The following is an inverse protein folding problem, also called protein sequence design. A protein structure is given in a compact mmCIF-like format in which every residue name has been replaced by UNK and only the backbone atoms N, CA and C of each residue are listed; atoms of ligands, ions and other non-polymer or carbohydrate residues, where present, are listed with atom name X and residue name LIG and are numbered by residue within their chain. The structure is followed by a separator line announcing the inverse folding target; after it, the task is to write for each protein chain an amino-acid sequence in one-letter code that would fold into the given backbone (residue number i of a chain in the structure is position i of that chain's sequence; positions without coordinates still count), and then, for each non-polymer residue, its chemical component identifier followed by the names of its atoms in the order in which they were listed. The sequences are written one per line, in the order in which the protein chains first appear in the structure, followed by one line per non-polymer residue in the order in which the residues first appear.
data_IF_924086274964
#
_entry.id   IF_924086274964
#
_cell.length_a   1.000
_cell.length_b   1.000
_cell.length_c   1.000
_cell.angle_alpha   90.00
_cell.angle_beta   90.00
_cell.angle_gamma   90.00
#
_symmetry.space_group_name_H-M   'P 1'
#
loop_
_entity.id
_entity.type
_entity.pdbx_description
1 polymer ?
#
# COMPACT_ATOMS: atom_id res chain seq x y z
N UNK A 1 2.22 12.77 -12.88
CA UNK A 1 2.80 11.96 -13.27
C UNK A 1 2.63 10.96 -14.13
N UNK A 2 3.67 10.54 -14.70
CA UNK A 2 3.34 9.24 -16.08
C UNK A 2 3.92 8.25 -15.10
N UNK A 3 2.59 7.32 -15.62
CA UNK A 3 3.15 5.83 -14.62
C UNK A 3 2.70 4.62 -15.82
N UNK A 4 3.07 3.27 -15.79
CA UNK A 4 2.65 2.15 -16.38
C UNK A 4 1.98 1.34 -15.28
N UNK A 5 0.22 0.89 -16.05
CA UNK A 5 0.03 -0.26 -15.60
C UNK A 5 0.35 -1.42 -15.81
N UNK A 6 -0.20 -1.99 -15.23
CA UNK A 6 0.19 -3.63 -15.14
C UNK A 6 -0.58 -4.79 -16.41
N UNK A 7 -1.46 -3.44 -17.16
CA UNK A 7 -1.83 -3.89 -18.60
C UNK A 7 -0.36 -3.93 -19.51
N UNK A 8 0.44 -3.09 -18.86
CA UNK A 8 1.48 -2.24 -19.92
C UNK A 8 1.55 -0.84 -20.75
N UNK A 9 -0.12 -0.17 -20.41
CA UNK A 9 -0.44 0.81 -20.77
C UNK A 9 0.08 1.86 -19.83
N UNK A 10 0.57 2.97 -20.72
CA UNK A 10 0.65 4.35 -19.86
C UNK A 10 -0.43 5.06 -19.19
N UNK A 11 -0.12 5.73 -18.08
CA UNK A 11 -1.20 6.52 -17.68
C UNK A 11 -1.02 7.71 -16.66
N UNK A 12 -1.76 8.95 -16.82
CA UNK A 12 -1.13 10.10 -15.97
C UNK A 12 -1.98 9.89 -14.32
N UNK A 13 -1.15 10.12 -13.65
CA UNK A 13 -1.33 10.00 -12.31
C UNK A 13 -1.46 10.52 -11.51
N UNK A 14 -2.23 11.39 -10.46
CA UNK A 14 -2.44 12.43 -9.37
C UNK A 14 -2.45 11.71 -8.50
N UNK A 15 -1.61 11.49 -8.02
CA UNK A 15 -1.78 10.89 -6.48
C UNK A 15 -2.88 11.66 -5.44
N UNK A 16 -2.43 13.11 -5.51
CA UNK A 16 -3.75 13.93 -4.60
C UNK A 16 -5.00 13.78 -4.68
N UNK A 17 -5.36 13.33 -5.94
CA UNK A 17 -6.13 13.46 -6.24
C UNK A 17 -6.90 12.04 -6.09
N UNK A 18 -5.91 11.29 -6.30
CA UNK A 18 -6.87 9.47 -6.14
C UNK A 18 -6.63 9.11 -4.51
N UNK A 19 -6.12 10.10 -3.18
CA UNK A 19 -6.43 9.74 -2.32
C UNK A 19 -7.90 9.72 -1.84
N UNK A 20 -8.51 8.86 -1.06
CA UNK A 20 -9.57 8.73 -0.59
C UNK A 20 -9.19 9.17 0.77
N UNK A 21 -10.72 9.40 1.47
CA UNK A 21 -11.10 10.06 2.48
C UNK A 21 -10.72 9.07 4.01
N UNK A 22 -9.86 8.77 4.78
CA UNK A 22 -9.71 8.07 5.56
C UNK A 22 -10.49 8.61 6.88
N UNK A 23 -11.55 7.71 7.34
CA UNK A 23 -12.42 8.21 8.23
C UNK A 23 -12.41 6.65 9.28
N UNK A 24 -11.39 6.19 9.17
CA UNK A 24 -11.30 5.40 10.04
C UNK A 24 -9.80 4.34 9.77
N UNK A 25 -8.96 4.20 11.08
CA UNK A 25 -7.86 3.58 10.83
C UNK A 25 -7.34 2.40 12.13
N UNK A 26 -6.85 1.47 11.90
CA UNK A 26 -6.58 0.73 12.87
C UNK A 26 -5.46 0.99 13.28
N UNK A 27 -4.88 0.43 14.56
CA UNK A 27 -4.64 0.80 15.73
C UNK A 27 -2.64 0.41 14.94
N UNK A 28 -2.84 -0.21 14.12
CA UNK A 28 -1.33 -0.46 13.15
C UNK A 28 -1.14 0.98 12.04
N UNK A 29 -2.17 0.91 11.26
CA UNK A 29 -2.46 2.04 10.60
C UNK A 29 -1.76 3.33 11.35
N UNK A 30 -2.66 4.04 12.52
CA UNK A 30 -2.29 4.89 13.08
C UNK A 30 -0.72 4.70 13.83
N UNK A 31 -0.23 3.56 14.11
CA UNK A 31 1.55 4.12 14.51
C UNK A 31 1.84 3.89 13.76
N UNK A 32 2.08 3.26 12.18
CA UNK A 32 2.91 3.61 11.08
C UNK A 32 2.80 5.19 10.72
N UNK A 33 1.28 5.73 10.85
CA UNK A 33 1.46 7.46 10.27
C UNK A 33 2.48 8.24 11.39
N UNK A 34 2.29 8.31 12.45
CA UNK A 34 3.20 8.67 13.74
C UNK A 34 4.42 8.66 13.22
N UNK A 35 5.14 7.09 12.95
CA UNK A 35 6.08 7.43 12.84
C UNK A 35 7.09 8.06 11.43
N UNK A 36 5.82 7.90 10.37
CA UNK A 36 6.41 8.60 9.19
C UNK A 36 6.34 9.82 9.39
N UNK A 37 5.37 10.29 10.09
CA UNK A 37 5.64 11.95 10.32
C UNK A 37 6.35 12.59 11.04
N UNK A 38 7.31 11.49 11.65
CA UNK A 38 8.23 11.44 12.70
C UNK A 38 9.45 11.80 11.90
N UNK A 39 9.63 11.18 11.01
CA UNK A 39 10.57 10.23 10.03
C UNK A 39 10.56 11.61 8.92
N UNK A 40 9.97 12.06 8.15
CA UNK A 40 9.33 13.12 7.06
C UNK A 40 8.58 14.34 7.58
N UNK A 41 8.75 15.24 8.57
CA UNK A 41 8.06 15.80 9.25
C UNK A 41 8.23 17.30 7.95
N UNK A 42 8.27 17.20 7.13
CA UNK A 42 8.46 18.30 5.98
C UNK A 42 7.90 17.43 4.58
N UNK A 43 7.49 16.49 4.89
CA UNK A 43 7.20 15.71 3.36
C UNK A 43 5.33 15.49 3.72
N UNK A 44 5.01 15.45 2.00
CA UNK A 44 3.07 15.29 1.94
C UNK A 44 3.29 13.69 2.28
N UNK A 45 2.73 13.15 3.01
CA UNK A 45 2.31 11.79 3.46
C UNK A 45 0.59 11.54 2.84
N UNK A 46 0.22 10.89 1.77
CA UNK A 46 -0.78 10.66 1.51
C UNK A 46 -1.12 9.29 2.17
N UNK A 47 -2.97 9.08 1.71
CA UNK A 47 -3.27 8.09 3.08
C UNK A 47 -4.58 7.42 1.85
N UNK A 48 -4.47 6.23 1.52
CA UNK A 48 -5.54 5.38 0.81
C UNK A 48 -5.62 5.92 -0.64
N UNK A 49 -4.10 5.92 -1.17
CA UNK A 49 -4.10 6.12 -2.75
C UNK A 49 -4.54 5.79 -3.83
N UNK A 50 -5.28 5.49 -4.47
CA UNK A 50 -5.97 4.55 -5.36
C UNK A 50 -5.04 4.33 -6.84
N UNK A 51 -4.28 3.10 -6.75
CA UNK A 51 -2.70 3.03 -7.99
C UNK A 51 -3.73 2.73 -9.44
N UNK A 52 -3.67 3.64 -10.52
CA UNK A 52 -4.20 3.89 -11.63
C UNK A 52 -3.76 3.00 -12.31
N UNK A 53 -4.31 2.47 -13.27
CA UNK A 53 -3.76 1.00 -13.87
C UNK A 53 -3.18 -0.23 -13.50
N UNK A 54 -4.07 -0.56 -11.87
CA UNK A 54 -3.57 -1.54 -11.47
C UNK A 54 -5.05 -2.89 -11.42
N UNK A 55 -5.60 -2.62 -12.45
CA UNK A 55 -6.81 -3.25 -12.81
C UNK A 55 -6.60 -4.76 -13.27
N UNK A 56 -6.65 -6.03 -12.74
CA UNK A 56 -6.87 -7.00 -14.20
C UNK A 56 -8.10 -7.71 -14.32
N UNK A 57 -8.06 -8.75 -15.13
CA UNK A 57 -8.85 -9.26 -15.26
C UNK A 57 -10.06 -10.12 -14.82
N UNK A 58 -9.44 -10.48 -13.78
CA UNK A 58 -9.87 -11.12 -12.39
C UNK A 58 -10.39 -9.49 -11.33
N UNK A 59 -9.44 -8.90 -11.69
CA UNK A 59 -9.91 -7.45 -10.29
C UNK A 59 -10.06 -6.65 -11.29
N UNK A 60 -11.25 -6.06 -10.81
CA UNK A 60 -12.11 -4.86 -11.49
C UNK A 60 -12.12 -3.56 -11.07
N UNK A 61 -11.66 -3.45 -9.52
CA UNK A 61 -11.08 -2.41 -9.04
C UNK A 61 -9.32 -2.09 -8.48
N UNK A 62 -9.47 -0.87 -8.70
CA UNK A 62 -7.94 -0.45 -8.55
C UNK A 62 -7.31 -0.59 -7.29
N UNK A 63 -6.39 -1.03 -7.21
CA UNK A 63 -5.45 -1.88 -5.73
C UNK A 63 -5.32 0.38 -5.22
N UNK A 64 -5.30 0.15 -3.68
CA UNK A 64 -5.13 1.20 -2.61
C UNK A 64 -3.60 1.13 -1.82
N UNK A 65 -2.40 1.99 -2.33
CA UNK A 65 -1.52 1.86 -1.38
C UNK A 65 -2.05 2.71 0.08
N UNK A 66 -1.57 1.98 1.57
CA UNK A 66 -2.00 2.62 2.65
C UNK A 66 -1.38 4.39 3.05
N UNK A 67 -0.20 4.34 2.53
CA UNK A 67 0.71 5.74 2.25
C UNK A 67 1.47 5.80 0.97
N UNK A 68 1.58 7.11 0.29
CA UNK A 68 2.34 7.24 -0.38
C UNK A 68 3.50 8.91 -0.14
N UNK A 69 4.45 8.92 -0.04
CA UNK A 69 5.19 10.00 -0.03
C UNK A 69 6.20 10.42 -1.58
N UNK A 70 5.89 11.27 -2.12
CA UNK A 70 5.73 11.37 -3.49
C UNK A 70 6.93 12.19 -3.66
N UNK A 71 7.71 13.09 -2.80
CA UNK A 71 9.04 13.44 -2.88
C UNK A 71 10.51 12.33 -2.99
N UNK A 72 9.45 11.10 -2.06
CA UNK A 72 10.31 10.24 -1.90
C UNK A 72 10.39 8.75 -2.35
N UNK A 73 9.18 8.66 -3.33
CA UNK A 73 8.72 8.20 -4.77
C UNK A 73 8.63 6.16 -3.67
N UNK A 74 8.03 6.85 -2.36
CA UNK A 74 8.34 5.20 -1.23
C UNK A 74 6.63 5.01 -1.21
N UNK A 75 6.15 4.02 -0.96
CA UNK A 75 4.89 3.35 -0.60
C UNK A 75 5.07 2.56 0.50
N UNK A 76 4.48 2.86 1.58
CA UNK A 76 4.21 2.32 2.81
C UNK A 76 2.82 1.06 2.89
N UNK A 77 3.10 0.26 2.74
CA UNK A 77 2.04 -0.81 3.00
C UNK A 77 1.87 -1.50 4.89
N UNK A 78 0.53 -1.67 5.43
CA UNK A 78 0.20 -2.09 6.80
C UNK A 78 0.01 -3.42 6.92
N UNK A 79 0.40 -4.63 7.29
CA UNK A 79 -0.31 -5.50 7.32
C UNK A 79 -0.44 -6.25 8.55
N UNK A 80 -1.52 -6.48 8.94
CA UNK A 80 -1.79 -7.17 10.28
C UNK A 80 -1.89 -8.60 9.89
N UNK A 81 -2.29 -8.93 10.75
CA UNK A 81 -2.04 -10.91 11.15
C UNK A 81 -3.23 -11.52 9.61
N UNK A 82 -3.73 -11.17 9.12
CA UNK A 82 -4.61 -11.37 8.73
C UNK A 82 -4.05 -11.94 7.05
N UNK A 83 -2.69 -11.10 6.59
CA UNK A 83 -2.08 -11.22 5.70
C UNK A 83 -1.28 -12.50 5.28
N UNK A 84 -0.86 -13.07 6.83
CA UNK A 84 -0.05 -13.97 6.89
C UNK A 84 -0.33 -15.66 7.17
N UNK A 85 -1.83 -15.07 8.11
CA UNK A 85 -2.57 -17.00 8.16
C UNK A 85 -4.00 -16.37 7.56
N UNK A 86 -4.62 -17.55 7.39
CA UNK A 86 -5.94 -17.64 6.81
C UNK A 86 -6.81 -17.40 8.37
N UNK A 87 -7.37 -16.95 8.51
CA UNK A 87 -8.28 -16.57 9.78
C UNK A 87 -9.90 -16.46 9.38
N UNK A 88 -10.98 -16.89 9.72
CA UNK A 88 -12.00 -17.21 9.17
C UNK A 88 -12.80 -16.01 10.01
N UNK A 89 -12.06 -15.02 11.05
CA UNK A 89 -12.84 -14.12 11.51
C UNK A 89 -12.40 -12.87 10.46
N UNK A 90 -11.92 -13.05 9.83
CA UNK A 90 -11.66 -11.91 8.55
C UNK A 90 -11.50 -12.51 6.78
N UNK A 91 -11.35 -13.63 6.94
CA UNK A 91 -11.63 -13.72 5.33
C UNK A 91 -13.04 -15.02 5.56
N UNK A 92 -13.79 -15.02 4.67
CA UNK A 92 -15.23 -15.58 4.53
C UNK A 92 -14.46 -18.03 4.22
N UNK A 93 -13.50 -17.36 3.35
CA UNK A 93 -13.11 -18.36 2.50
C UNK A 93 -11.33 -18.50 2.39
N UNK A 94 -10.77 -19.78 2.02
CA UNK A 94 -9.62 -19.71 1.77
C UNK A 94 -9.27 -18.91 0.05
N UNK A 95 -10.06 -18.86 -0.78
CA UNK A 95 -10.42 -18.12 -1.82
C UNK A 95 -9.97 -17.06 -1.43
N UNK A 96 -10.46 -16.50 -0.64
CA UNK A 96 -10.67 -14.83 -0.46
C UNK A 96 -9.34 -14.61 0.25
N UNK A 97 -9.08 -15.17 0.97
CA UNK A 97 -7.48 -15.07 1.77
C UNK A 97 -6.76 -15.04 0.38
N UNK A 98 -6.49 -16.37 -0.56
CA UNK A 98 -5.73 -16.09 -1.73
C UNK A 98 -6.17 -15.01 -2.66
N UNK A 99 -6.90 -14.58 -2.72
CA UNK A 99 -7.22 -13.33 -3.97
C UNK A 99 -7.00 -11.82 -3.11
N UNK A 100 -6.49 -11.51 -1.70
CA UNK A 100 -5.75 -11.24 -0.88
C UNK A 100 -4.68 -11.08 -1.00
N UNK A 101 -3.63 -11.91 -1.41
CA UNK A 101 -2.40 -12.31 -1.69
C UNK A 101 -1.77 -11.97 -2.70
N UNK A 102 -2.87 -12.04 -3.96
CA UNK A 102 -3.01 -12.26 -4.75
C UNK A 102 -2.27 -10.19 -5.47
N UNK A 103 -3.80 -9.29 -4.52
CA UNK A 103 -3.18 -7.86 -4.40
C UNK A 103 -2.00 -7.79 -3.97
N UNK A 104 -1.58 -8.46 -3.18
CA UNK A 104 -0.01 -8.05 -2.88
C UNK A 104 1.29 -8.08 -3.48
N UNK A 105 0.89 -8.89 -4.23
CA UNK A 105 1.90 -9.03 -5.15
C UNK A 105 1.49 -8.58 -6.70
N UNK A 106 0.47 -8.16 -6.61
CA UNK A 106 0.10 -7.12 -7.90
C UNK A 106 0.75 -5.70 -7.61
N UNK A 107 0.46 -5.29 -6.28
CA UNK A 107 0.90 -4.16 -5.89
C UNK A 107 2.94 -3.98 -5.79
N UNK A 108 3.42 -4.78 -5.67
CA UNK A 108 5.05 -4.71 -5.98
C UNK A 108 5.19 -5.10 -7.11
N UNK A 109 4.07 -5.87 -8.20
CA UNK A 109 4.53 -5.47 -9.48
C UNK A 109 4.54 -3.68 -10.29
N UNK A 110 3.15 -3.53 -9.47
CA UNK A 110 3.07 -2.38 -10.12
C UNK A 110 3.96 -1.18 -9.72
N UNK A 111 4.78 -1.32 -8.11
CA UNK A 111 5.67 -0.65 -7.53
C UNK A 111 6.61 -0.54 -8.53
N UNK A 112 7.08 -2.00 -8.96
CA UNK A 112 8.04 -2.51 -9.60
C UNK A 112 8.55 -1.62 -11.16
N UNK A 113 7.44 -1.62 -12.00
CA UNK A 113 7.02 -1.29 -13.14
C UNK A 113 7.22 0.47 -13.70
N UNK A 114 7.09 1.12 -12.34
CA UNK A 114 7.32 2.05 -11.91
C UNK A 114 7.85 3.31 -10.88
N UNK A 115 9.29 2.17 -11.04
CA UNK A 115 10.54 2.44 -10.18
C UNK A 115 10.37 3.08 -8.69
N UNK A 116 9.01 2.62 -8.00
CA UNK A 116 8.84 3.14 -6.73
C UNK A 116 8.86 1.95 -5.43
N UNK A 117 9.47 3.06 -4.66
CA UNK A 117 10.14 2.14 -3.07
C UNK A 117 8.61 1.39 -2.75
N UNK A 118 8.72 0.07 -2.41
CA UNK A 118 7.24 -0.49 -1.77
C UNK A 118 8.32 -0.93 -0.27
N UNK A 119 8.00 -0.12 0.85
CA UNK A 119 7.97 -1.23 1.71
C UNK A 119 6.96 -1.48 2.72
N UNK A 120 7.10 -3.06 3.48
CA UNK A 120 6.07 -3.28 4.31
C UNK A 120 6.47 -3.22 5.42
N UNK A 121 5.10 -2.74 6.33
CA UNK A 121 5.58 -2.78 7.89
C UNK A 121 4.53 -3.81 8.53
N UNK A 122 5.05 -4.57 9.02
CA UNK A 122 4.27 -5.99 9.92
C UNK A 122 3.80 -5.83 10.91
N UNK A 123 2.78 -6.40 11.07
CA UNK A 123 2.06 -6.44 12.54
C UNK A 123 2.69 -7.03 13.51
N UNK A 124 4.19 -7.84 13.30
CA UNK A 124 4.81 -9.04 14.52
C UNK A 124 6.05 -8.06 14.51
N UNK A 125 6.57 -6.96 13.57
CA UNK A 125 7.79 -5.79 13.93
C UNK A 125 7.28 -5.04 15.01
N UNK A 126 8.51 -4.49 15.48
CA UNK A 126 8.55 -3.03 16.49
C UNK A 126 8.59 -2.03 15.17
N UNK A 127 8.81 -0.96 16.31
CA UNK A 127 8.75 0.39 15.65
C UNK A 127 10.38 0.77 15.08
N UNK A 128 11.05 0.09 15.49
CA UNK A 128 12.31 0.39 15.45
C UNK A 128 12.96 -0.18 13.87
N UNK A 129 12.27 -1.60 14.04
CA UNK A 129 12.21 -2.70 12.91
C UNK A 129 11.16 -1.76 11.59
N UNK A 130 10.73 -1.25 11.61
CA UNK A 130 9.78 -0.45 10.65
C UNK A 130 10.87 0.51 10.44
N UNK A 131 11.34 1.66 11.24
CA UNK A 131 12.26 2.87 11.13
C UNK A 131 13.48 2.61 10.14
N UNK A 132 14.38 1.17 10.52
CA UNK A 132 15.26 0.68 10.01
C UNK A 132 14.66 0.05 8.09
N UNK A 133 13.62 -0.30 8.17
CA UNK A 133 13.69 -0.38 6.77
C UNK A 133 13.47 0.63 5.53
N UNK A 134 13.54 1.66 6.20
CA UNK A 134 13.07 3.11 5.21
C UNK A 134 14.65 3.83 4.95
N UNK A 135 15.56 3.28 6.20
CA UNK A 135 17.05 3.82 5.85
C UNK A 135 17.53 3.55 4.80
#
# INVERSE_FOLDING_TARGET
MQIYGLDGKEYSWNPSVSQAKCTQRSSLHTKAKKLLDDLFPHDIILEEVSLVGSKTQIRRSTLRADFFIPNRNLIIEVHGEQHYKFNPFFFKSKLSFYKAKGRDTDKKEWCELNHIILVEFNYNEDIDEWRNKIK
#
